data_IF_936790047538
#
_entry.id   IF_936790047538
#
_cell.length_a   1.000
_cell.length_b   1.000
_cell.length_c   1.000
_cell.angle_alpha   90.00
_cell.angle_beta   90.00
_cell.angle_gamma   90.00
#
_symmetry.space_group_name_H-M   'P 1'
#
loop_
_entity.id
_entity.type
_entity.pdbx_description
1 polymer ?
#
# COMPACT_ATOMS: atom_id res chain seq x y z
N UNK A 1 6.87 8.28 20.30
CA UNK A 1 7.39 6.93 19.06
C UNK A 1 8.30 7.65 18.03
N UNK A 2 9.55 6.59 17.68
CA UNK A 2 10.70 7.46 17.28
C UNK A 2 10.38 7.14 15.56
N UNK A 3 10.97 8.08 14.45
CA UNK A 3 11.01 8.08 13.25
C UNK A 3 12.02 7.16 13.11
N UNK A 4 11.53 6.34 12.00
CA UNK A 4 12.26 5.07 11.65
C UNK A 4 14.08 4.92 11.18
N UNK A 5 14.55 6.55 10.86
CA UNK A 5 15.79 6.99 10.74
C UNK A 5 16.61 6.66 11.64
N UNK A 6 16.10 6.66 13.09
CA UNK A 6 16.69 6.57 14.18
C UNK A 6 16.98 5.06 14.33
N UNK A 7 16.39 4.04 14.01
CA UNK A 7 16.69 3.04 14.02
C UNK A 7 18.33 2.44 12.92
N UNK A 8 18.38 3.12 12.05
CA UNK A 8 19.39 2.72 11.35
C UNK A 8 20.65 3.34 12.19
N UNK A 9 21.36 2.25 12.62
CA UNK A 9 23.17 2.72 13.19
C UNK A 9 24.07 2.68 12.33
N UNK A 10 24.03 2.26 11.30
CA UNK A 10 24.82 1.36 10.28
C UNK A 10 24.56 2.28 8.63
N UNK A 11 25.73 2.96 7.94
CA UNK A 11 25.45 3.11 6.59
C UNK A 11 25.43 1.52 5.81
N UNK A 12 23.75 2.08 4.90
CA UNK A 12 23.43 0.46 4.62
C UNK A 12 24.35 0.80 3.02
N UNK A 13 25.26 1.64 2.28
CA UNK A 13 26.40 1.56 1.61
C UNK A 13 27.32 0.87 1.98
N UNK A 14 28.39 1.31 3.02
CA UNK A 14 29.88 0.86 3.54
C UNK A 14 29.53 0.11 4.81
N UNK A 15 28.46 -0.14 5.48
CA UNK A 15 28.46 -0.64 6.80
C UNK A 15 29.17 0.14 8.02
N UNK A 16 29.89 1.56 7.75
CA UNK A 16 30.28 2.51 8.53
C UNK A 16 29.01 2.50 9.65
N UNK A 17 29.76 2.69 11.01
CA UNK A 17 28.90 3.25 12.19
C UNK A 17 29.23 5.11 12.17
N UNK A 18 29.52 5.25 11.70
CA UNK A 18 30.06 6.92 11.42
C UNK A 18 28.56 7.32 10.28
N UNK A 19 26.80 7.02 10.68
CA UNK A 19 26.38 7.68 9.87
C UNK A 19 25.38 8.20 10.84
N UNK A 20 25.54 9.93 10.75
CA UNK A 20 25.49 10.43 11.93
C UNK A 20 23.74 11.27 11.00
N UNK A 21 23.04 11.89 11.81
CA UNK A 21 21.88 12.69 11.72
C UNK A 21 22.10 13.93 11.05
N UNK A 22 21.63 14.51 9.85
CA UNK A 22 22.23 15.79 9.11
C UNK A 22 20.71 16.88 9.44
N UNK A 23 19.55 15.86 9.54
CA UNK A 23 17.97 16.51 9.76
C UNK A 23 16.88 16.00 9.73
N UNK A 24 16.13 16.37 10.38
CA UNK A 24 14.82 15.33 10.42
C UNK A 24 14.36 14.19 9.02
N UNK A 25 14.76 14.64 8.07
CA UNK A 25 14.51 13.73 6.80
C UNK A 25 15.77 13.05 6.23
N UNK A 26 17.17 13.28 6.88
CA UNK A 26 18.48 12.85 6.08
C UNK A 26 19.56 12.31 6.99
N UNK A 27 19.74 11.22 7.07
CA UNK A 27 21.31 11.03 7.89
C UNK A 27 22.54 10.83 6.60
N UNK A 28 23.79 10.99 6.99
CA UNK A 28 24.86 11.23 5.89
C UNK A 28 26.32 9.99 6.59
N UNK A 29 26.59 9.35 5.58
CA UNK A 29 27.82 8.69 6.19
C UNK A 29 29.04 9.73 6.31
N UNK A 30 29.78 10.01 7.62
CA UNK A 30 31.05 10.33 7.15
C UNK A 30 32.25 9.76 6.31
N UNK A 31 32.09 8.89 6.63
CA UNK A 31 33.18 7.47 6.33
C UNK A 31 33.32 7.45 4.53
N UNK A 32 31.80 7.69 3.68
CA UNK A 32 31.84 7.23 1.72
C UNK A 32 31.00 8.46 1.91
N UNK A 33 30.55 9.47 2.33
CA UNK A 33 29.52 10.35 2.35
C UNK A 33 28.54 10.63 1.78
N UNK A 34 27.74 8.87 1.89
CA UNK A 34 26.69 8.59 1.26
C UNK A 34 25.78 9.50 2.24
N UNK A 35 24.26 9.70 1.23
CA UNK A 35 23.14 10.48 2.41
C UNK A 35 21.98 9.97 1.99
N UNK A 36 21.16 9.28 3.06
CA UNK A 36 20.19 8.54 2.48
C UNK A 36 19.17 9.60 3.26
N UNK A 37 17.97 9.88 2.57
CA UNK A 37 16.82 10.40 2.77
C UNK A 37 15.92 9.81 3.23
N UNK A 38 15.17 10.03 3.51
CA UNK A 38 13.71 9.04 4.72
C UNK A 38 12.63 10.29 3.70
N UNK A 39 11.87 9.40 2.89
CA UNK A 39 10.78 10.23 2.04
C UNK A 39 9.80 9.92 2.35
N UNK A 40 8.47 9.79 2.58
CA UNK A 40 7.40 9.55 2.23
C UNK A 40 6.72 8.46 1.45
N UNK A 41 6.86 7.16 1.55
CA UNK A 41 6.26 6.06 0.81
C UNK A 41 5.03 6.41 0.32
N UNK A 42 4.44 6.18 -0.91
CA UNK A 42 3.40 6.70 -1.59
C UNK A 42 2.74 4.97 -1.56
N UNK A 43 1.33 5.42 -1.47
CA UNK A 43 -0.12 4.59 -1.50
C UNK A 43 -1.19 4.94 -2.18
N UNK A 44 -1.80 4.26 -2.64
CA UNK A 44 -3.33 4.46 -3.84
C UNK A 44 -4.21 4.14 -2.68
N UNK A 45 -5.61 4.86 -2.43
CA UNK A 45 -6.74 4.26 -2.39
C UNK A 45 -7.88 4.68 -3.48
N UNK A 46 -8.80 3.70 -3.50
CA UNK A 46 -9.88 3.94 -4.56
C UNK A 46 -11.02 4.18 -3.93
N UNK A 47 -12.04 5.02 -4.38
CA UNK A 47 -13.35 5.37 -4.22
C UNK A 47 -14.05 4.34 -5.22
N UNK A 48 -15.07 3.57 -5.24
CA UNK A 48 -15.53 2.52 -5.91
C UNK A 48 -16.46 2.72 -5.87
N UNK A 49 -18.01 3.08 -6.82
CA UNK A 49 -19.14 3.09 -6.61
C UNK A 49 -19.93 2.17 -7.61
N UNK A 50 -21.15 1.29 -7.28
CA UNK A 50 -21.98 1.02 -7.92
C UNK A 50 -22.73 2.01 -8.86
N UNK A 51 -23.71 1.26 -9.66
CA UNK A 51 -24.68 2.24 -10.59
C UNK A 51 -25.80 2.79 -9.21
N UNK A 52 -25.82 2.18 -7.91
CA UNK A 52 -26.81 2.90 -6.77
C UNK A 52 -26.48 4.26 -6.23
N UNK A 53 -25.05 4.00 -6.81
CA UNK A 53 -24.59 4.97 -5.48
C UNK A 53 -23.79 4.61 -4.19
N UNK A 54 -23.88 2.77 -4.33
CA UNK A 54 -23.20 2.52 -2.72
C UNK A 54 -21.65 2.20 -2.95
N UNK A 55 -20.99 2.55 -1.81
CA UNK A 55 -19.69 2.56 -1.70
C UNK A 55 -19.08 1.31 -1.77
N UNK A 56 -18.10 0.83 -2.34
CA UNK A 56 -17.52 -0.65 -2.26
C UNK A 56 -16.47 -0.12 -0.93
N UNK A 57 -16.55 -0.91 0.59
CA UNK A 57 -15.48 -1.43 1.74
C UNK A 57 -14.89 -2.74 1.35
N UNK A 58 -13.84 -2.73 2.40
CA UNK A 58 -13.19 -4.04 2.82
C UNK A 58 -12.78 -4.10 4.01
N UNK A 59 -13.34 -5.65 4.33
CA UNK A 59 -13.20 -4.99 6.12
C UNK A 59 -11.32 -6.06 6.34
N UNK A 60 -10.98 -5.13 7.32
CA UNK A 60 -8.93 -5.50 7.36
C UNK A 60 -9.32 -7.10 8.02
N UNK A 61 -8.59 -8.21 7.12
CA UNK A 61 -8.77 -9.26 7.77
C UNK A 61 -7.23 -9.29 8.71
N UNK A 62 -6.47 -8.68 9.16
CA UNK A 62 -5.14 -8.43 10.04
C UNK A 62 -5.04 -7.18 10.60
N UNK A 63 -4.07 -7.61 11.84
CA UNK A 63 -3.72 -6.21 12.50
C UNK A 63 -2.72 -5.44 12.25
N UNK A 64 -2.54 -4.00 12.07
CA UNK A 64 -3.17 -3.26 13.62
C UNK A 64 -4.88 -3.24 12.61
N UNK A 65 -6.08 -3.06 13.68
CA UNK A 65 -7.58 -2.63 13.00
C UNK A 65 -7.90 -3.43 12.84
N UNK A 66 -7.93 -5.13 12.82
CA UNK A 66 -8.49 -6.13 12.18
C UNK A 66 -10.12 -5.50 12.72
N UNK A 67 -11.36 -6.51 11.86
CA UNK A 67 -12.21 -6.29 11.65
C UNK A 67 -12.80 -4.71 11.02
N UNK A 68 -11.97 -3.73 10.85
CA UNK A 68 -12.70 -2.50 10.77
C UNK A 68 -12.85 -2.56 9.25
N UNK A 69 -13.82 -1.35 8.75
CA UNK A 69 -13.41 -1.09 7.43
C UNK A 69 -12.38 0.00 6.45
N UNK A 70 -12.26 -0.62 5.26
CA UNK A 70 -10.99 0.15 4.66
C UNK A 70 -11.48 0.20 3.35
N UNK A 71 -10.88 0.96 2.38
CA UNK A 71 -10.95 0.63 1.16
C UNK A 71 -9.87 0.44 0.49
N UNK A 72 -10.45 -0.20 -0.74
CA UNK A 72 -9.90 -0.73 -1.38
C UNK A 72 -8.11 -0.39 -1.83
N UNK A 73 -6.86 -0.77 -1.68
CA UNK A 73 -5.86 0.02 -1.59
C UNK A 73 -4.56 -0.25 -1.18
N UNK A 74 -3.52 -0.06 -1.79
CA UNK A 74 -2.09 -0.36 -1.24
C UNK A 74 -1.02 0.76 -1.83
N UNK A 75 0.17 0.48 -1.29
CA UNK A 75 1.89 0.82 -1.26
C UNK A 75 1.49 0.69 -3.44
N UNK A 76 1.97 1.87 -3.59
CA UNK A 76 2.99 1.92 -4.89
C UNK A 76 4.21 1.36 -5.20
N UNK A 77 4.13 0.10 -6.20
CA UNK A 77 5.55 -0.39 -6.41
C UNK A 77 6.62 0.06 -6.92
N UNK A 78 7.81 -0.54 -7.22
CA UNK A 78 8.64 0.30 -8.36
C UNK A 78 8.57 0.28 -9.73
N UNK A 79 8.30 1.44 -10.14
CA UNK A 79 8.30 1.45 -11.54
C UNK A 79 6.66 1.73 -11.83
N UNK A 80 6.22 1.63 -10.42
CA UNK A 80 4.21 2.44 -11.09
C UNK A 80 4.07 3.48 -10.94
N UNK A 81 2.75 3.78 -12.47
CA UNK A 81 2.58 5.21 -11.63
C UNK A 81 1.67 5.32 -10.27
N UNK A 82 0.94 5.92 -10.16
CA UNK A 82 -0.50 5.61 -9.14
C UNK A 82 -1.19 5.28 -9.71
N UNK A 83 -1.53 5.38 -11.03
CA UNK A 83 -2.89 4.86 -11.61
C UNK A 83 -3.08 3.44 -11.96
N UNK A 84 -1.04 2.92 -12.28
CA UNK A 84 -0.23 1.24 -11.99
C UNK A 84 -0.85 0.71 -11.09
N UNK A 85 -0.83 1.46 -9.88
CA UNK A 85 -0.70 0.87 -8.90
C UNK A 85 -2.11 0.72 -8.28
N UNK A 86 -3.27 1.35 -8.61
CA UNK A 86 -4.25 1.38 -7.84
C UNK A 86 -5.67 0.69 -8.52
N UNK A 87 -4.52 0.75 -10.12
CA UNK A 87 -5.69 -0.61 -10.66
C UNK A 87 -5.02 -2.28 -10.19
N UNK A 88 -3.96 -2.34 -10.32
CA UNK A 88 -3.45 -3.64 -9.43
C UNK A 88 -4.04 -4.03 -8.09
N UNK A 89 -3.84 -2.91 -7.14
CA UNK A 89 -4.75 -2.80 -6.11
C UNK A 89 -6.08 -3.26 -5.95
N UNK A 90 -6.81 -2.92 -6.71
CA UNK A 90 -8.36 -2.84 -6.78
C UNK A 90 -8.48 -4.43 -7.35
N UNK A 91 -7.70 -4.78 -8.64
CA UNK A 91 -7.57 -6.26 -8.94
C UNK A 91 -7.60 -7.16 -8.05
N UNK A 92 -6.33 -6.89 -7.19
CA UNK A 92 -5.76 -7.68 -6.28
C UNK A 92 -7.29 -8.05 -5.34
N UNK A 93 -7.18 -7.10 -4.51
CA UNK A 93 -8.35 -7.14 -3.57
C UNK A 93 -9.49 -7.32 -3.50
N UNK A 94 -9.96 -7.04 -4.83
CA UNK A 94 -11.90 -7.45 -5.41
C UNK A 94 -11.80 -8.21 -6.60
N UNK A 95 -11.00 -8.60 -6.96
CA UNK A 95 -11.03 -9.10 -8.54
C UNK A 95 -11.95 -8.23 -9.43
N UNK A 96 -11.76 -6.62 -9.21
CA UNK A 96 -12.54 -6.09 -10.35
C UNK A 96 -12.00 -5.40 -11.41
N UNK A 97 -12.51 -5.15 -12.26
CA UNK A 97 -11.64 -4.91 -13.61
C UNK A 97 -11.70 -3.22 -13.65
N UNK A 98 -11.08 -2.81 -13.17
CA UNK A 98 -10.51 -1.32 -13.62
C UNK A 98 -10.63 -0.49 -15.15
N UNK A 99 -11.76 0.29 -15.45
CA UNK A 99 -12.50 1.17 -16.85
C UNK A 99 -11.22 2.02 -16.41
N UNK A 100 -11.30 2.99 -15.67
CA UNK A 100 -10.61 4.42 -15.65
C UNK A 100 -10.37 4.80 -13.90
N UNK A 101 -9.31 4.97 -13.94
CA UNK A 101 -9.08 5.41 -12.52
C UNK A 101 -8.76 6.99 -12.67
N UNK A 102 -9.59 8.15 -12.27
CA UNK A 102 -9.09 9.44 -11.98
C UNK A 102 -8.70 9.83 -10.66
N UNK A 103 -8.17 10.69 -10.53
CA UNK A 103 -7.19 11.26 -9.36
C UNK A 103 -7.71 12.68 -9.21
N UNK A 104 -7.74 12.42 -7.78
CA UNK A 104 -8.58 13.33 -6.92
C UNK A 104 -7.81 14.30 -6.57
N UNK A 105 -7.20 14.19 -5.62
CA UNK A 105 -6.25 14.87 -4.53
C UNK A 105 -5.23 13.94 -3.66
N UNK A 106 -4.32 14.20 -3.05
CA UNK A 106 -3.58 13.36 -2.04
C UNK A 106 -3.33 13.99 -0.91
N UNK A 107 -3.17 13.17 -0.26
CA UNK A 107 -3.36 13.40 1.84
C UNK A 107 -1.89 12.59 2.51
N UNK A 108 -1.11 13.52 3.66
CA UNK A 108 -0.80 12.96 4.45
C UNK A 108 -0.87 11.82 4.87
N UNK A 109 -0.44 10.73 5.52
CA UNK A 109 -0.72 9.64 6.51
C UNK A 109 0.37 9.31 7.05
N UNK A 110 0.15 8.36 8.15
CA UNK A 110 1.25 7.76 9.16
C UNK A 110 0.39 6.70 9.30
N UNK A 111 1.33 5.25 9.34
CA UNK A 111 0.75 3.86 9.21
C UNK A 111 2.13 3.27 9.46
N UNK A 112 1.74 2.15 10.86
CA UNK A 112 2.21 1.94 11.75
C UNK A 112 2.68 0.56 11.01
N UNK A 113 3.93 -0.07 9.90
CA UNK A 113 4.53 -1.03 9.63
C UNK A 113 5.80 -1.67 10.15
N UNK A 114 5.92 -3.14 10.55
CA UNK A 114 6.21 -3.43 11.56
C UNK A 114 6.94 -2.93 12.60
N UNK A 115 5.97 -2.29 13.59
CA UNK A 115 6.33 -0.99 14.95
C UNK A 115 6.88 -0.15 14.59
N UNK A 116 6.92 0.27 13.19
CA UNK A 116 7.83 1.71 12.74
C UNK A 116 6.52 2.75 12.44
N UNK A 117 7.10 3.46 12.45
CA UNK A 117 6.21 5.12 11.92
C UNK A 117 6.69 4.98 10.16
N UNK A 118 5.67 4.62 9.74
CA UNK A 118 5.90 4.87 8.11
C UNK A 118 5.40 6.17 7.44
N UNK A 119 5.85 7.20 7.27
CA UNK A 119 5.33 8.59 6.40
C UNK A 119 4.88 8.30 5.60
N UNK A 120 3.26 8.27 5.00
CA UNK A 120 2.87 7.87 3.73
C UNK A 120 1.95 9.33 3.23
N UNK A 121 2.14 9.68 1.89
CA UNK A 121 1.40 10.27 0.82
C UNK A 121 0.49 9.10 0.34
N UNK A 122 -1.14 9.57 -0.08
CA UNK A 122 -1.91 8.69 -0.07
C UNK A 122 -2.78 9.44 -1.25
N UNK A 123 -2.02 8.52 -2.73
CA UNK A 123 -3.11 9.37 -4.03
C UNK A 123 -4.41 8.58 -3.71
N UNK A 124 -5.51 9.75 -3.74
CA UNK A 124 -7.00 9.01 -4.00
C UNK A 124 -7.76 9.03 -5.52
N UNK A 125 -7.96 8.27 -5.60
CA UNK A 125 -8.59 8.04 -7.09
C UNK A 125 -10.22 7.77 -6.63
N UNK A 126 -10.97 7.99 -7.36
CA UNK A 126 -12.29 7.70 -8.54
C UNK A 126 -11.97 6.48 -8.83
N UNK A 127 -12.76 5.39 -8.96
CA UNK A 127 -12.35 4.33 -9.76
C UNK A 127 -13.42 3.68 -10.54
N UNK A 128 -13.44 3.44 -12.14
CA UNK A 128 -14.79 3.53 -12.30
C UNK A 128 -14.52 1.80 -12.94
N UNK A 129 -15.33 0.35 -12.60
CA UNK A 129 -15.28 -0.60 -12.79
C UNK A 129 -16.17 -0.91 -13.78
N UNK A 130 -16.01 -2.38 -14.15
CA UNK A 130 -17.40 -2.84 -15.00
C UNK A 130 -18.42 -3.49 -14.10
N UNK A 131 -19.12 -3.08 -14.67
CA UNK A 131 -20.82 -3.19 -13.47
C UNK A 131 -20.68 -4.13 -12.94
N UNK A 132 -20.40 -4.01 -11.48
CA UNK A 132 -20.75 -4.84 -9.89
C UNK A 132 -22.18 -5.35 -9.57
N UNK A 133 -22.28 -5.65 -9.54
CA UNK A 133 -23.71 -6.21 -8.26
C UNK A 133 -23.03 -7.13 -6.69
N UNK A 134 -23.42 -6.95 -5.21
CA UNK A 134 -22.97 -6.92 -4.35
C UNK A 134 -22.49 -8.52 -4.54
N UNK A 135 -20.98 -8.95 -4.25
CA UNK A 135 -20.55 -10.22 -4.47
C UNK A 135 -20.08 -10.61 -2.90
N UNK A 136 -20.74 -11.36 -2.49
CA UNK A 136 -19.28 -12.23 -1.18
C UNK A 136 -18.39 -12.65 -2.01
N UNK A 137 -17.28 -11.50 -2.83
CA UNK A 137 -15.80 -11.99 -3.63
C UNK A 137 -15.07 -12.64 -2.04
N UNK A 138 -15.46 -13.98 -2.34
CA UNK A 138 -14.00 -14.97 -1.99
C UNK A 138 -12.99 -15.14 -3.50
N UNK A 139 -12.53 -14.58 -3.14
CA UNK A 139 -11.00 -15.06 -4.15
C UNK A 139 -10.20 -16.34 -3.87
N UNK A 140 -10.42 -17.38 -4.60
CA UNK A 140 -9.72 -18.39 -4.64
C UNK A 140 -8.55 -18.11 -4.83
N UNK A 141 -7.40 -18.87 -4.21
CA UNK A 141 -6.15 -18.71 -3.99
C UNK A 141 -6.01 -19.16 -5.77
N UNK A 142 -5.28 -18.16 -6.41
CA UNK A 142 -5.19 -18.48 -7.67
C UNK A 142 -3.35 -19.70 -7.38
N UNK A 143 -3.82 -20.78 -7.66
CA UNK A 143 -2.55 -21.58 -7.55
C UNK A 143 -1.82 -21.69 -9.33
N UNK A 144 -0.95 -21.69 -9.74
CA UNK A 144 -0.56 -22.03 -10.97
C UNK A 144 -0.83 -23.18 -11.57
N UNK A 145 -0.81 -23.46 -12.37
CA UNK A 145 -1.18 -24.94 -13.49
C UNK A 145 -0.23 -26.20 -12.79
N UNK A 146 0.90 -26.00 -11.95
CA UNK A 146 1.59 -26.67 -11.41
C UNK A 146 0.97 -26.97 -10.05
N UNK A 147 0.39 -26.53 -9.51
CA UNK A 147 0.13 -26.71 -8.22
C UNK A 147 1.02 -25.86 -7.03
N UNK A 148 2.10 -24.96 -7.73
CA UNK A 148 2.77 -24.74 -6.86
C UNK A 148 2.60 -22.74 -6.63
N UNK A 149 2.51 -23.24 -5.25
CA UNK A 149 2.47 -21.52 -4.54
C UNK A 149 3.46 -20.59 -5.33
N UNK A 150 3.45 -19.80 -5.61
CA UNK A 150 4.94 -19.35 -6.33
C UNK A 150 5.16 -18.21 -4.81
N UNK A 151 6.42 -18.32 -5.01
CA UNK A 151 6.79 -17.84 -3.81
C UNK A 151 6.60 -15.80 -3.12
N UNK A 152 6.21 -15.41 -4.38
CA UNK A 152 5.30 -14.27 -4.39
C UNK A 152 3.96 -13.51 -3.88
N UNK A 153 3.80 -15.12 -2.88
CA UNK A 153 2.20 -14.43 -2.57
C UNK A 153 2.18 -13.73 -1.31
N UNK A 154 2.27 -12.23 -1.28
CA UNK A 154 1.78 -11.63 -0.34
C UNK A 154 0.64 -12.71 0.49
N UNK A 155 0.65 -12.99 1.50
CA UNK A 155 -0.16 -14.22 2.17
C UNK A 155 -1.74 -13.07 2.05
N UNK A 156 -2.67 -13.44 0.79
CA UNK A 156 -3.71 -12.06 0.70
C UNK A 156 -4.38 -12.60 1.74
N UNK A 157 -4.77 -11.99 2.81
CA UNK A 157 -5.83 -11.76 3.81
C UNK A 157 -7.39 -11.45 2.77
N UNK A 158 -7.97 -12.73 3.00
CA UNK A 158 -9.40 -12.49 2.21
C UNK A 158 -9.83 -11.80 3.16
N UNK A 159 -9.89 -10.47 2.26
CA UNK A 159 -11.09 -9.12 2.27
C UNK A 159 -12.75 -9.37 2.07
N UNK A 160 -12.98 -9.08 2.99
CA UNK A 160 -14.18 -9.79 2.68
C UNK A 160 -14.88 -7.83 2.56
N UNK A 161 -15.50 -7.94 0.94
CA UNK A 161 -15.84 -6.52 0.72
C UNK A 161 -17.32 -6.62 0.89
N UNK A 162 -17.82 -5.27 0.96
CA UNK A 162 -19.46 -4.57 1.00
C UNK A 162 -19.65 -3.41 0.32
N UNK A 163 -20.81 -3.47 -0.17
CA UNK A 163 -21.40 -2.05 -0.32
C UNK A 163 -22.21 -1.37 0.94
N UNK A 164 -21.61 0.41 0.74
CA UNK A 164 -22.47 0.63 2.11
C UNK A 164 -23.17 1.53 1.43
#
# INVERSE_FOLDING_TARGET
MEHPLASFNCCPKCGSKQFAIVNRKAKRCISCGFVYYFNPSSATVAFILNGKNELLVCRRAKDPAQGTLDLPGGFIDMRETAEEGIVREVFEETGLIVNEAIYQFSLPNVYVYSGSLLSLNINTFIVECNTFQTFHIVLPILTDDNGRTGERHRQFPTLTCKLL
#
